data_IF_196216900088
#
_entry.id   IF_196216900088
#
_cell.length_a   1.000
_cell.length_b   1.000
_cell.length_c   1.000
_cell.angle_alpha   90.00
_cell.angle_beta   90.00
_cell.angle_gamma   90.00
#
_symmetry.space_group_name_H-M   'P 1'
#
loop_
_entity.id
_entity.type
_entity.pdbx_description
1 polymer ?
#
# COMPACT_ATOMS: atom_id res chain seq x y z
N UNK A 1 -6.89 -32.56 -4.31
CA UNK A 1 -7.52 -32.16 -3.52
C UNK A 1 -6.40 -31.66 -2.28
N UNK A 2 -5.53 -32.27 -2.00
CA UNK A 2 -4.84 -31.65 -0.56
C UNK A 2 -4.25 -30.18 -0.71
N UNK A 3 -3.74 -30.16 -1.53
CA UNK A 3 -2.78 -28.70 -1.84
C UNK A 3 -3.56 -27.73 -1.92
N UNK A 4 -5.24 -27.80 -1.87
CA UNK A 4 -5.99 -26.30 -1.71
C UNK A 4 -6.24 -25.84 -0.86
N UNK A 5 -6.42 -27.38 0.28
CA UNK A 5 -6.69 -27.00 1.91
C UNK A 5 -5.56 -26.43 2.45
N UNK A 6 -4.34 -26.69 2.32
CA UNK A 6 -3.14 -26.45 2.41
C UNK A 6 -2.55 -24.72 2.42
N UNK A 7 -3.00 -24.65 1.06
CA UNK A 7 -2.97 -23.33 0.52
C UNK A 7 -3.58 -21.97 1.32
N UNK A 8 -5.16 -22.17 1.39
CA UNK A 8 -5.53 -21.86 2.49
C UNK A 8 -5.29 -21.75 3.78
N UNK A 9 -4.84 -22.98 4.41
CA UNK A 9 -4.11 -22.44 5.88
C UNK A 9 -3.25 -21.58 5.57
N UNK A 10 -2.34 -21.96 5.24
CA UNK A 10 -1.09 -20.83 4.94
C UNK A 10 -1.49 -19.61 5.19
N UNK A 11 -2.17 -19.34 3.91
CA UNK A 11 -2.97 -17.95 4.02
C UNK A 11 -3.67 -17.37 4.93
N UNK A 12 -4.54 -18.28 5.73
CA UNK A 12 -5.19 -17.74 7.05
C UNK A 12 -3.84 -16.98 8.27
N UNK A 13 -2.97 -18.40 8.56
CA UNK A 13 -2.06 -17.80 9.51
C UNK A 13 -1.24 -16.48 9.03
N UNK A 14 -0.98 -16.51 7.61
CA UNK A 14 -0.15 -15.34 6.95
C UNK A 14 -1.08 -14.44 7.89
N UNK A 15 -2.38 -13.63 6.79
CA UNK A 15 -3.18 -13.08 7.49
C UNK A 15 -3.47 -13.12 8.48
N UNK A 16 -3.21 -13.36 9.38
CA UNK A 16 -3.88 -13.54 11.09
C UNK A 16 -2.62 -12.90 12.18
N UNK A 17 -1.20 -13.19 11.17
CA UNK A 17 0.03 -12.99 12.33
C UNK A 17 0.71 -11.82 11.19
N UNK A 18 1.22 -12.34 10.45
CA UNK A 18 2.50 -11.32 9.38
C UNK A 18 1.64 -10.49 9.05
N UNK A 19 0.45 -10.51 8.36
CA UNK A 19 -0.15 -9.40 7.80
C UNK A 19 -1.07 -8.30 8.86
N UNK A 20 -1.37 -8.52 9.55
CA UNK A 20 -1.96 -8.27 10.82
C UNK A 20 -1.03 -7.30 11.45
N UNK A 21 -0.06 -7.50 11.27
CA UNK A 21 1.07 -6.89 11.78
C UNK A 21 2.14 -5.48 10.88
N UNK A 22 1.79 -6.05 9.66
CA UNK A 22 2.61 -5.46 8.69
C UNK A 22 1.61 -4.20 8.24
N UNK A 23 0.32 -4.72 7.81
CA UNK A 23 -0.33 -3.41 7.85
C UNK A 23 -1.22 -2.78 8.94
N UNK A 24 -0.87 -3.14 9.89
CA UNK A 24 -1.30 -2.30 10.97
C UNK A 24 -0.42 -1.05 10.81
N UNK A 25 -1.12 0.12 11.28
CA UNK A 25 -0.35 1.62 10.99
C UNK A 25 0.49 1.72 10.25
N UNK A 26 0.23 1.07 9.52
CA UNK A 26 1.59 1.04 7.82
C UNK A 26 1.52 2.58 7.40
N UNK A 27 0.21 3.34 7.75
CA UNK A 27 0.28 5.07 7.10
C UNK A 27 1.25 6.06 8.20
N UNK A 28 1.15 5.35 8.90
CA UNK A 28 2.36 6.04 10.01
C UNK A 28 4.20 5.82 9.73
N UNK A 29 4.32 4.50 9.42
CA UNK A 29 5.46 3.53 9.64
C UNK A 29 6.22 3.53 7.49
N UNK A 30 5.40 3.50 6.88
CA UNK A 30 4.94 3.02 5.66
C UNK A 30 6.67 3.86 5.18
N UNK A 31 7.71 2.66 4.47
CA UNK A 31 9.45 3.19 4.49
C UNK A 31 9.16 4.11 3.19
N UNK A 32 10.35 5.44 4.02
CA UNK A 32 10.21 6.63 2.86
C UNK A 32 11.65 5.78 1.76
N UNK A 33 12.35 4.63 1.48
CA UNK A 33 13.62 4.03 0.55
C UNK A 33 12.86 2.83 0.08
N UNK A 34 13.41 2.74 -1.18
CA UNK A 34 13.21 1.42 -1.88
C UNK A 34 13.47 0.23 -1.09
N UNK A 35 14.47 0.43 -0.29
CA UNK A 35 15.14 -0.96 0.55
C UNK A 35 15.06 -0.97 0.90
N UNK A 36 13.72 -0.01 2.02
CA UNK A 36 13.36 -0.54 3.19
C UNK A 36 12.00 -1.39 2.80
N UNK A 37 11.66 -0.95 1.93
CA UNK A 37 10.49 -1.58 1.47
C UNK A 37 10.83 -2.99 0.91
N UNK A 38 12.01 -3.15 0.40
CA UNK A 38 12.27 -4.79 -0.15
C UNK A 38 12.74 -5.38 1.09
N UNK A 39 13.28 -5.10 2.50
CA UNK A 39 12.88 -5.79 3.35
C UNK A 39 12.19 -5.67 4.06
N UNK A 40 10.55 -5.05 3.68
CA UNK A 40 9.45 -5.96 4.63
C UNK A 40 9.03 -7.01 3.39
N UNK A 41 9.15 -6.43 1.99
CA UNK A 41 9.17 -7.71 1.08
C UNK A 41 9.54 -8.96 1.58
N UNK A 42 10.94 -9.05 1.87
CA UNK A 42 11.94 -10.22 2.30
C UNK A 42 11.49 -10.81 3.32
N UNK A 43 10.41 -10.22 3.97
CA UNK A 43 9.53 -11.30 5.54
C UNK A 43 8.56 -12.01 4.66
N UNK A 44 7.40 -11.34 4.12
CA UNK A 44 6.78 -11.61 3.25
C UNK A 44 7.29 -13.27 2.07
N UNK A 45 8.36 -13.33 1.53
CA UNK A 45 9.23 -14.05 0.59
C UNK A 45 9.53 -15.00 1.58
N UNK A 46 10.02 -15.13 2.55
CA UNK A 46 10.66 -15.95 3.51
C UNK A 46 9.21 -16.86 4.35
N UNK A 47 8.31 -15.98 4.65
CA UNK A 47 7.13 -16.65 4.68
C UNK A 47 6.84 -17.77 3.69
N UNK A 48 6.57 -17.57 2.96
CA UNK A 48 6.35 -18.46 1.40
C UNK A 48 7.50 -19.30 1.09
N UNK A 49 9.01 -19.09 1.52
CA UNK A 49 9.86 -19.71 1.09
C UNK A 49 9.59 -21.59 0.47
N UNK A 50 8.73 -22.16 1.55
CA UNK A 50 8.63 -22.96 1.80
C UNK A 50 7.33 -23.79 0.71
N UNK A 51 6.68 -22.26 0.37
CA UNK A 51 5.04 -22.81 -0.25
C UNK A 51 5.02 -23.04 -1.87
N UNK A 52 6.12 -22.39 -2.37
CA UNK A 52 6.60 -23.36 -3.64
C UNK A 52 7.08 -24.68 -4.04
N UNK A 53 7.89 -25.22 -3.04
CA UNK A 53 7.77 -27.02 -2.77
C UNK A 53 6.73 -27.63 -2.31
N UNK A 54 5.75 -27.21 -1.94
CA UNK A 54 4.45 -28.11 -0.85
C UNK A 54 3.30 -27.74 -1.92
N UNK A 55 3.33 -26.77 -3.09
CA UNK A 55 2.34 -26.39 -3.79
C UNK A 55 2.92 -26.97 -5.66
N UNK A 56 4.25 -27.43 -5.50
CA UNK A 56 4.70 -27.65 -6.77
C UNK A 56 4.73 -26.41 -7.83
N UNK A 57 4.68 -25.32 -7.42
CA UNK A 57 4.70 -23.97 -8.22
C UNK A 57 6.31 -24.32 -8.80
N UNK A 58 6.57 -23.97 -10.22
CA UNK A 58 7.61 -23.70 -10.66
C UNK A 58 7.69 -21.74 -10.85
N UNK A 59 8.93 -21.55 -9.92
CA UNK A 59 9.11 -19.98 -10.37
C UNK A 59 10.43 -19.62 -10.79
N UNK A 60 10.78 -18.72 -11.12
CA UNK A 60 12.16 -18.22 -11.06
C UNK A 60 13.19 -17.79 -9.83
N UNK A 61 14.38 -17.86 -9.48
CA UNK A 61 15.08 -17.45 -8.25
C UNK A 61 14.58 -16.16 -8.20
N UNK A 62 14.42 -15.33 -9.12
CA UNK A 62 14.16 -13.77 -8.66
C UNK A 62 12.64 -13.11 -8.74
N UNK A 63 12.01 -14.45 -9.08
CA UNK A 63 10.69 -13.60 -9.34
C UNK A 63 9.67 -14.48 -8.62
N UNK A 64 9.17 -13.89 -7.39
CA UNK A 64 8.59 -14.65 -6.39
C UNK A 64 6.71 -14.19 -7.27
N UNK A 65 6.55 -13.24 -8.14
CA UNK A 65 5.32 -13.13 -8.18
C UNK A 65 3.78 -14.69 -8.74
N UNK A 66 4.75 -15.38 -9.09
CA UNK A 66 4.22 -16.67 -9.55
C UNK A 66 3.44 -17.12 -7.88
N UNK A 67 4.44 -17.09 -7.14
CA UNK A 67 4.28 -18.02 -5.98
C UNK A 67 3.00 -17.02 -5.40
N UNK A 68 3.24 -15.71 -5.31
CA UNK A 68 1.96 -14.57 -5.33
C UNK A 68 0.84 -14.71 -5.58
N UNK A 69 0.87 -15.08 -6.87
CA UNK A 69 -0.44 -15.34 -7.75
C UNK A 69 -1.02 -16.64 -7.28
N UNK A 70 -0.88 -17.43 -7.68
CA UNK A 70 -0.84 -18.91 -6.82
C UNK A 70 -1.94 -19.12 -5.65
N UNK A 71 -1.39 -17.86 -4.51
CA UNK A 71 -1.94 -17.96 -3.03
C UNK A 71 -2.96 -16.86 -3.38
N UNK A 72 -2.93 -16.09 -4.25
CA UNK A 72 -4.11 -15.33 -4.16
C UNK A 72 -3.86 -13.95 -3.39
N UNK A 73 -2.16 -13.36 -3.21
CA UNK A 73 -1.64 -12.37 -2.79
C UNK A 73 -1.11 -11.59 -3.91
N UNK A 74 -1.23 -10.20 -2.94
CA UNK A 74 -0.14 -9.24 -3.78
C UNK A 74 0.66 -8.63 -2.86
N UNK A 75 1.93 -7.69 -3.70
CA UNK A 75 2.74 -7.78 -2.85
C UNK A 75 2.31 -6.35 -1.69
N UNK A 76 3.22 -6.31 -0.39
CA UNK A 76 2.85 -5.76 0.36
C UNK A 76 3.11 -4.10 0.09
N UNK A 77 3.74 -3.71 -0.43
CA UNK A 77 3.70 -2.17 -1.43
C UNK A 77 2.35 -1.79 -1.76
N UNK A 78 1.58 -2.78 -2.73
CA UNK A 78 0.61 -2.33 -3.48
C UNK A 78 -0.64 -2.86 -2.29
N UNK A 79 -0.50 -3.40 -1.12
CA UNK A 79 -1.79 -3.44 -0.09
C UNK A 79 -1.35 -2.17 1.05
N UNK A 80 -0.50 -1.86 1.23
CA UNK A 80 -0.22 -0.19 1.93
C UNK A 80 -0.64 0.91 0.94
N UNK A 81 -0.83 0.44 0.13
CA UNK A 81 -1.70 2.28 -0.86
C UNK A 81 -3.32 2.48 -0.14
N UNK A 82 -3.85 1.23 -0.21
CA UNK A 82 -5.18 0.91 0.13
C UNK A 82 -5.22 1.47 1.98
N UNK A 83 -5.01 1.31 2.62
CA UNK A 83 -4.86 2.03 3.99
C UNK A 83 -4.39 3.49 4.24
N UNK A 84 -3.15 3.94 3.30
CA UNK A 84 -2.99 5.36 3.19
C UNK A 84 -3.88 6.30 2.69
N UNK A 85 -4.83 5.56 1.56
CA UNK A 85 -5.81 6.15 0.75
C UNK A 85 -7.08 6.07 1.72
N UNK A 86 -7.54 5.06 2.52
CA UNK A 86 -8.26 5.13 3.30
C UNK A 86 -8.10 6.12 4.41
N UNK A 87 -7.09 6.70 5.12
CA UNK A 87 -7.01 7.38 6.22
C UNK A 87 -7.52 8.68 5.60
N UNK A 88 -6.76 8.97 4.24
CA UNK A 88 -6.92 10.67 3.43
C UNK A 88 -8.56 10.82 3.29
N UNK A 89 -9.20 9.58 2.89
CA UNK A 89 -10.35 10.12 2.76
C UNK A 89 -11.22 10.14 3.78
N UNK A 90 -11.20 9.38 5.31
CA UNK A 90 -11.76 9.69 6.54
C UNK A 90 -10.86 10.70 7.57
N UNK A 91 -9.98 11.70 6.21
CA UNK A 91 -9.28 12.72 6.89
C UNK A 91 -10.21 14.00 6.62
N UNK A 92 -10.69 13.80 5.42
CA UNK A 92 -11.34 14.54 4.13
C UNK A 92 -12.90 14.72 4.70
N UNK A 93 -13.11 13.44 4.96
CA UNK A 93 -15.03 13.69 5.25
C UNK A 93 -14.93 13.87 6.95
N UNK A 94 -14.14 13.90 7.33
CA UNK A 94 -13.98 14.21 8.64
C UNK A 94 -14.73 13.27 9.86
N UNK A 95 -14.51 12.16 9.30
CA UNK A 95 -14.57 11.39 10.42
C UNK A 95 -13.28 10.90 11.59
N UNK A 96 -12.39 11.55 10.86
CA UNK A 96 -11.35 11.64 11.69
C UNK A 96 -10.94 12.97 12.16
N UNK A 97 -11.40 13.47 13.50
CA UNK A 97 -11.42 15.11 13.65
C UNK A 97 -9.27 15.23 14.05
N UNK A 98 -8.91 15.66 13.21
CA UNK A 98 -7.54 15.91 13.21
C UNK A 98 -7.63 17.47 12.22
N UNK A 99 -7.51 18.77 13.05
CA UNK A 99 -7.88 20.22 11.80
C UNK A 99 -6.23 20.20 11.46
N UNK A 100 -5.59 20.12 12.61
CA UNK A 100 -4.19 20.48 12.35
C UNK A 100 -3.54 19.49 10.85
N UNK A 101 -4.24 17.87 11.24
CA UNK A 101 -3.56 17.26 9.71
C UNK A 101 -3.93 17.65 8.58
N UNK A 102 -5.49 18.13 8.71
CA UNK A 102 -6.33 18.51 7.27
C UNK A 102 -5.60 19.35 6.89
N UNK A 103 -5.13 20.79 7.95
CA UNK A 103 -4.50 21.96 7.59
C UNK A 103 -3.14 21.76 6.48
N UNK A 104 -2.66 20.60 6.56
CA UNK A 104 -1.18 20.24 5.85
C UNK A 104 -2.14 19.51 4.19
N UNK A 105 -3.18 19.31 4.24
CA UNK A 105 -3.55 18.63 3.06
C UNK A 105 -3.50 19.96 2.15
N UNK A 106 -2.98 19.78 0.77
CA UNK A 106 -2.99 20.77 -0.18
C UNK A 106 -4.18 20.70 -0.90
N UNK A 107 -5.25 21.19 -1.07
CA UNK A 107 -6.26 20.70 -2.54
C UNK A 107 -5.90 21.90 -3.66
N UNK A 108 -6.12 21.15 -4.56
CA UNK A 108 -5.95 21.66 -6.13
C UNK A 108 -7.16 21.89 -6.26
N UNK A 109 -7.45 23.53 -6.50
CA UNK A 109 -8.52 23.99 -7.21
C UNK A 109 -7.86 24.73 -8.01
N UNK A 110 -8.29 24.08 -9.36
CA UNK A 110 -7.99 24.99 -10.67
C UNK A 110 -8.78 26.08 -10.92
N UNK A 111 -8.69 27.23 -11.29
CA UNK A 111 -9.63 28.61 -11.53
C UNK A 111 -10.27 28.11 -12.85
N UNK A 112 -9.60 27.50 -13.38
CA UNK A 112 -9.83 27.05 -15.66
C UNK A 112 -9.94 25.24 -15.13
N UNK A 113 -10.84 25.02 -15.93
CA UNK A 113 -11.36 23.49 -16.31
C UNK A 113 -9.90 23.16 -17.45
N UNK A 114 -9.45 22.60 -16.54
CA UNK A 114 -7.54 21.87 -17.03
C UNK A 114 -8.08 20.18 -18.01
N UNK A 115 -7.08 19.77 -18.03
CA UNK A 115 -7.22 18.91 -18.88
C UNK A 115 -6.91 17.33 -17.22
N UNK A 116 -6.03 18.28 -16.63
CA UNK A 116 -5.81 17.12 -15.71
C UNK A 116 -6.46 17.44 -13.98
N UNK A 117 -7.42 16.22 -13.73
CA UNK A 117 -8.00 16.07 -12.67
C UNK A 117 -7.39 15.59 -11.63
N UNK A 118 -5.96 16.45 -11.53
CA UNK A 118 -5.45 15.80 -10.12
C UNK A 118 -5.61 16.73 -8.52
N UNK A 119 -6.77 16.26 -7.57
CA UNK A 119 -7.46 16.59 -6.54
C UNK A 119 -6.04 17.43 -5.24
N UNK A 120 -5.14 16.94 -5.58
CA UNK A 120 -3.76 17.35 -4.28
C UNK A 120 -2.67 18.35 -5.02
N UNK A 121 -2.25 19.28 -4.51
CA UNK A 121 -0.46 20.07 -4.92
C UNK A 121 0.05 19.06 -4.06
N UNK A 122 1.06 18.19 -4.41
CA UNK A 122 2.18 17.83 -3.18
C UNK A 122 3.41 18.42 -3.00
N UNK A 123 3.91 19.49 -2.50
CA UNK A 123 4.96 19.95 -2.21
C UNK A 123 6.52 19.59 -2.77
N UNK A 124 7.10 19.96 -3.09
CA UNK A 124 7.82 19.53 -4.02
C UNK A 124 9.39 19.56 -3.01
N UNK A 125 9.68 18.85 -2.21
CA UNK A 125 10.98 18.50 -1.78
C UNK A 125 12.16 17.91 -2.04
N UNK A 126 13.34 18.16 -1.54
CA UNK A 126 14.80 17.96 -2.21
C UNK A 126 15.24 16.76 -1.69
N UNK A 127 14.64 16.25 -0.59
CA UNK A 127 15.20 14.55 -0.31
C UNK A 127 13.69 14.14 0.08
N UNK A 128 14.51 12.42 -0.38
CA UNK A 128 13.18 11.30 -0.28
C UNK A 128 12.59 11.39 0.91
N UNK A 129 13.29 11.67 1.58
CA UNK A 129 12.79 11.11 3.33
C UNK A 129 11.35 12.58 3.37
N UNK A 130 11.66 14.17 2.47
CA UNK A 130 11.08 15.02 2.70
C UNK A 130 9.79 14.60 1.56
N UNK A 131 9.61 14.12 0.75
CA UNK A 131 8.83 13.38 -0.36
C UNK A 131 8.05 12.16 -0.03
N UNK A 132 8.43 11.68 0.92
CA UNK A 132 7.75 10.00 1.68
C UNK A 132 6.95 11.00 2.52
N UNK A 133 7.04 12.16 2.82
CA UNK A 133 5.95 11.97 4.30
C UNK A 133 4.55 11.65 4.19
N UNK A 134 4.14 10.98 5.51
CA UNK A 134 2.63 10.52 5.33
C UNK A 134 1.83 11.07 4.99
N UNK A 135 1.79 12.70 4.84
CA UNK A 135 0.61 13.43 4.16
C UNK A 135 1.11 13.74 2.51
N UNK A 136 2.25 14.12 2.57
CA UNK A 136 2.95 14.13 1.07
C UNK A 136 3.09 12.68 -0.09
N UNK A 137 2.98 11.83 0.84
CA UNK A 137 2.96 10.60 -0.03
C UNK A 137 1.20 9.90 -0.41
N UNK A 138 0.49 10.32 0.87
CA UNK A 138 -1.04 9.81 0.41
C UNK A 138 -1.73 11.00 -0.50
N UNK A 139 -1.22 12.29 -0.76
CA UNK A 139 -1.55 13.37 -1.43
C UNK A 139 -1.03 12.41 -3.22
N UNK A 140 0.01 12.35 -3.28
CA UNK A 140 0.27 11.51 -4.16
C UNK A 140 0.21 10.61 -4.68
N UNK A 141 -0.51 9.58 -3.42
CA UNK A 141 -1.20 8.05 -3.71
C UNK A 141 -2.66 8.86 -4.21
N UNK A 142 -3.15 9.55 -3.45
CA UNK A 142 -4.48 9.83 -4.24
C UNK A 142 -4.52 10.64 -5.55
N UNK A 143 -3.52 11.35 -6.10
CA UNK A 143 -3.39 11.90 -7.62
C UNK A 143 -3.05 10.88 -8.71
N UNK A 144 -2.79 9.56 -7.84
CA UNK A 144 -2.64 8.45 -9.02
C UNK A 144 -3.83 8.01 -9.34
N UNK A 145 -4.89 8.08 -8.36
CA UNK A 145 -6.11 7.14 -8.50
C UNK A 145 -6.95 8.88 -8.30
N UNK A 146 -7.20 8.90 -10.18
CA UNK A 146 -8.35 9.86 -10.61
C UNK A 146 -9.68 9.82 -9.99
N UNK A 147 -10.25 8.31 -9.49
CA UNK A 147 -11.41 8.01 -8.89
C UNK A 147 -11.79 8.59 -7.31
N UNK A 148 -10.70 8.96 -6.26
CA UNK A 148 -10.70 8.93 -4.88
C UNK A 148 -11.48 10.02 -4.67
N UNK A 149 -11.86 10.82 -5.46
CA UNK A 149 -12.72 11.89 -4.87
C UNK A 149 -13.59 12.23 -5.60
N UNK A 150 -13.77 11.18 -6.52
CA UNK A 150 -15.13 11.05 -7.78
C UNK A 150 -16.41 9.87 -7.31
N UNK A 151 -15.86 9.23 -5.89
CA UNK A 151 -17.27 8.36 -5.86
C UNK A 151 -18.51 9.07 -5.32
N UNK A 152 -20.01 8.39 -5.38
CA UNK A 152 -20.73 9.22 -5.41
C UNK A 152 -21.43 9.85 -3.82
#
# INVERSE_FOLDING_TARGET
MKDFKLSRSLNTVYCSLVRSLLEYASVLWDPLVVIDSCHLERVQRRFFSSAPYMLKIVHPPHDYTPVLHALNLTSLADRRVKPNLGFLGKLIDGSINAPSLLAQVNFKVPHHATRSRVPFTVPSNCTNCGRNKPIDRMMGLGNEDPTFLSSP
#
